data_IF_611246590551
#
_entry.id   IF_611246590551
#
_cell.length_a   1.000
_cell.length_b   1.000
_cell.length_c   1.000
_cell.angle_alpha   90.00
_cell.angle_beta   90.00
_cell.angle_gamma   90.00
#
_symmetry.space_group_name_H-M   'P 1'
#
loop_
_entity.id
_entity.type
_entity.pdbx_description
1 polymer ?
#
# COMPACT_ATOMS: atom_id res chain seq x y z
N UNK A 1 -10.28 14.05 20.54
CA UNK A 1 -10.63 12.90 21.09
C UNK A 1 -9.65 12.05 21.28
N UNK A 2 -9.01 11.43 21.65
CA UNK A 2 -7.63 9.95 21.91
C UNK A 2 -8.66 9.18 20.83
N UNK A 3 -7.70 8.72 19.68
CA UNK A 3 -7.90 7.22 18.76
C UNK A 3 -8.14 6.16 19.51
N UNK A 4 -7.81 5.48 20.46
CA UNK A 4 -8.06 4.22 21.75
C UNK A 4 -9.59 4.93 21.91
N UNK A 5 -10.34 5.82 21.96
CA UNK A 5 -11.71 6.39 22.46
C UNK A 5 -12.02 5.87 21.41
N UNK A 6 -12.24 6.53 20.31
CA UNK A 6 -12.93 6.36 18.77
C UNK A 6 -13.10 4.95 18.66
N UNK A 7 -12.26 4.01 18.74
CA UNK A 7 -12.07 2.83 18.53
C UNK A 7 -12.78 1.97 19.15
N UNK A 8 -12.83 2.31 20.57
CA UNK A 8 -14.01 1.58 21.50
C UNK A 8 -15.48 1.85 21.15
N UNK A 9 -15.46 3.69 20.73
CA UNK A 9 -16.88 3.88 20.18
C UNK A 9 -17.48 3.39 18.98
N UNK A 10 -16.43 3.19 17.78
CA UNK A 10 -16.80 2.66 16.89
C UNK A 10 -16.85 0.98 17.06
N UNK A 11 -16.51 0.42 17.80
CA UNK A 11 -16.89 -1.11 18.29
C UNK A 11 -17.86 -1.35 19.27
N UNK A 12 -18.88 -0.29 19.78
CA UNK A 12 -20.33 -0.11 20.26
C UNK A 12 -21.21 0.55 18.96
N UNK A 13 -20.58 0.90 17.84
CA UNK A 13 -21.62 0.71 16.23
C UNK A 13 -21.61 2.41 16.25
N UNK A 14 -20.81 3.25 17.29
CA UNK A 14 -20.91 4.83 16.82
C UNK A 14 -20.47 4.94 15.30
N UNK A 15 -20.77 4.99 14.49
CA UNK A 15 -21.07 5.94 13.17
C UNK A 15 -19.76 6.94 12.83
N UNK A 16 -20.54 8.06 13.88
CA UNK A 16 -19.48 9.39 14.04
C UNK A 16 -18.27 9.38 14.65
N UNK A 17 -17.66 7.97 15.33
CA UNK A 17 -16.25 7.73 15.51
C UNK A 17 -15.77 6.86 14.15
N UNK A 18 -16.65 6.80 13.29
CA UNK A 18 -16.03 5.76 12.18
C UNK A 18 -15.70 6.88 11.25
N UNK A 19 -16.39 8.06 10.96
CA UNK A 19 -16.06 9.15 10.37
C UNK A 19 -14.96 9.82 10.50
N UNK A 20 -14.45 10.19 11.82
CA UNK A 20 -13.05 10.47 12.53
C UNK A 20 -11.97 9.44 12.02
N UNK A 21 -11.90 8.25 11.92
CA UNK A 21 -11.04 7.27 11.91
C UNK A 21 -11.24 7.12 10.33
N UNK A 22 -12.17 7.48 9.43
CA UNK A 22 -11.85 7.45 7.84
C UNK A 22 -11.07 8.79 7.59
N UNK A 23 -11.91 10.14 8.44
CA UNK A 23 -10.82 11.02 7.47
C UNK A 23 -9.05 11.19 7.90
N UNK A 24 -8.97 10.16 9.25
CA UNK A 24 -7.78 10.34 9.78
C UNK A 24 -6.65 9.01 8.78
N UNK A 25 -7.30 7.80 8.23
CA UNK A 25 -6.73 6.94 7.87
C UNK A 25 -6.71 7.04 6.33
N UNK A 26 -8.04 7.80 5.84
CA UNK A 26 -7.89 7.32 4.22
C UNK A 26 -6.85 7.48 3.16
N UNK A 27 -6.46 8.83 3.22
CA UNK A 27 -5.40 9.26 2.56
C UNK A 27 -3.79 8.58 3.02
N UNK A 28 -3.41 7.88 4.42
CA UNK A 28 -2.29 7.20 4.43
C UNK A 28 -2.67 5.80 3.37
N UNK A 29 -3.54 5.38 4.10
CA UNK A 29 -4.25 3.75 2.93
C UNK A 29 -4.38 4.10 1.66
N UNK A 30 -5.22 5.06 1.24
CA UNK A 30 -5.03 5.40 0.08
C UNK A 30 -3.48 5.34 -0.87
N UNK A 31 -2.75 6.39 -0.61
CA UNK A 31 -1.20 6.43 -1.02
C UNK A 31 -0.52 4.93 -0.66
N UNK A 32 -0.48 4.00 0.42
CA UNK A 32 -0.06 3.02 0.34
C UNK A 32 -0.81 1.96 -0.51
N UNK A 33 -2.30 2.31 -0.76
CA UNK A 33 -2.75 1.16 -1.80
C UNK A 33 -1.89 1.21 -3.06
N UNK A 34 -2.08 2.42 -3.36
CA UNK A 34 -1.64 3.26 -4.70
C UNK A 34 -0.10 2.33 -5.14
N UNK A 35 0.71 2.72 -4.25
CA UNK A 35 2.18 2.11 -4.74
C UNK A 35 2.39 0.74 -4.47
N UNK A 36 1.30 0.27 -3.45
CA UNK A 36 1.46 -0.94 -3.88
C UNK A 36 0.65 -1.36 -4.75
N UNK A 37 -0.42 -1.62 -5.45
CA UNK A 37 -1.48 -1.72 -6.62
C UNK A 37 -0.14 -1.15 -8.11
N UNK A 38 0.11 -0.16 -7.78
CA UNK A 38 0.54 0.51 -9.09
C UNK A 38 -0.49 1.14 -10.01
N UNK A 39 -1.41 1.54 -9.90
CA UNK A 39 -2.86 1.85 -10.44
C UNK A 39 -4.03 2.60 -9.17
N UNK A 40 -4.37 3.52 -9.50
CA UNK A 40 -5.63 4.37 -9.38
C UNK A 40 -6.96 3.53 -8.92
N UNK A 41 -7.45 3.26 -9.79
CA UNK A 41 -8.60 1.86 -9.97
C UNK A 41 -8.33 0.81 -8.78
N UNK A 42 -7.65 -0.22 -8.36
CA UNK A 42 -7.13 -1.14 -7.85
C UNK A 42 -6.93 -0.30 -6.00
N UNK A 43 -6.33 0.89 -6.44
CA UNK A 43 -5.87 1.50 -5.05
C UNK A 43 -7.37 1.75 -4.56
N UNK A 44 -8.09 2.28 -4.99
CA UNK A 44 -9.89 3.06 -4.39
C UNK A 44 -10.68 1.52 -4.44
N UNK A 45 -10.91 0.63 -5.25
CA UNK A 45 -11.26 -0.47 -4.50
C UNK A 45 -10.38 -1.34 -3.53
N UNK A 46 -9.15 -1.22 -2.70
CA UNK A 46 -8.83 -1.66 -1.81
C UNK A 46 -8.93 -1.12 -0.61
N UNK A 47 -9.57 0.51 -1.27
CA UNK A 47 -9.13 1.78 0.25
C UNK A 47 -10.76 1.06 0.59
N UNK A 48 -12.04 1.61 -0.19
CA UNK A 48 -13.07 0.79 -0.04
C UNK A 48 -13.27 -0.65 0.59
N UNK A 49 -12.83 -1.73 0.12
CA UNK A 49 -12.91 -2.88 0.77
C UNK A 49 -12.16 -3.07 2.16
N UNK A 50 -11.24 -1.94 2.49
CA UNK A 50 -10.01 -1.89 3.33
C UNK A 50 -11.23 -1.05 4.71
N UNK A 51 -12.12 -0.59 4.26
CA UNK A 51 -12.79 0.17 5.48
C UNK A 51 -13.83 -0.60 5.48
N UNK A 52 -14.69 -0.64 4.05
CA UNK A 52 -15.94 -1.69 4.84
C UNK A 52 -15.59 -2.92 5.73
N UNK A 53 -14.87 -3.72 5.66
CA UNK A 53 -13.95 -4.53 6.54
C UNK A 53 -13.48 -4.56 7.87
N UNK A 54 -13.20 -3.37 7.95
CA UNK A 54 -12.69 -2.40 9.01
C UNK A 54 -14.31 -2.51 9.96
N UNK A 55 -15.16 -1.64 9.41
CA UNK A 55 -16.48 -1.61 9.98
C UNK A 55 -17.16 -2.52 10.32
N UNK A 56 -16.82 -3.92 9.66
CA UNK A 56 -17.56 -5.12 10.02
C UNK A 56 -16.93 -5.89 10.92
N UNK A 57 -15.56 -5.76 11.11
CA UNK A 57 -14.74 -6.64 12.01
C UNK A 57 -13.52 -5.60 13.04
N UNK A 58 -14.38 -4.81 13.12
CA UNK A 58 -13.71 -4.11 14.21
C UNK A 58 -13.32 -4.61 15.69
N UNK A 59 -15.00 -5.43 15.75
CA UNK A 59 -15.21 -6.19 16.83
C UNK A 59 -14.12 -7.28 17.65
N UNK A 60 -13.22 -7.58 16.44
CA UNK A 60 -12.15 -8.51 16.40
C UNK A 60 -10.64 -8.23 16.87
N UNK A 61 -10.49 -7.07 17.07
CA UNK A 61 -9.67 -6.21 17.06
C UNK A 61 -9.26 -6.76 18.87
N UNK A 62 -8.33 -7.14 19.58
CA UNK A 62 -8.64 -7.25 20.97
C UNK A 62 -7.64 -6.35 21.91
N UNK A 63 -6.88 -5.32 21.03
CA UNK A 63 -6.09 -3.62 22.01
C UNK A 63 -6.36 -3.18 20.65
N UNK A 64 -6.57 -1.48 21.25
CA UNK A 64 -7.02 -0.34 20.71
C UNK A 64 -5.52 0.18 19.87
N UNK A 65 -4.25 -0.43 20.56
CA UNK A 65 -3.49 0.63 20.13
C UNK A 65 -2.36 -0.43 19.00
N UNK A 66 -3.40 -1.54 18.77
CA UNK A 66 -2.89 -2.15 17.30
C UNK A 66 -3.49 -1.63 16.45
N UNK A 67 -4.42 -0.94 16.08
CA UNK A 67 -5.53 -0.82 15.44
C UNK A 67 -4.49 0.01 13.67
N UNK A 68 -3.60 0.65 14.08
CA UNK A 68 -3.03 1.02 12.24
C UNK A 68 -2.06 -0.42 12.22
N UNK A 69 -1.88 -1.41 12.43
CA UNK A 69 -1.41 -2.18 11.89
C UNK A 69 -2.34 -3.02 11.21
N UNK A 70 -3.87 -3.05 12.46
CA UNK A 70 -4.44 -4.07 12.06
C UNK A 70 -5.38 -3.67 10.57
N UNK A 71 -5.80 -2.28 10.36
CA UNK A 71 -6.28 -1.80 9.39
C UNK A 71 -5.18 -1.71 7.93
N UNK A 72 -3.67 -1.77 8.04
CA UNK A 72 -2.82 -1.85 7.25
C UNK A 72 -2.47 -3.60 6.82
N UNK A 73 -2.88 -4.22 7.57
CA UNK A 73 -3.20 -5.78 7.78
C UNK A 73 -4.33 -5.75 6.88
N UNK A 74 -5.42 -5.76 6.73
CA UNK A 74 -6.94 -5.63 5.97
C UNK A 74 -6.02 -4.78 4.82
N UNK A 75 -5.88 -3.93 4.76
CA UNK A 75 -5.50 -3.42 2.88
C UNK A 75 -4.85 -4.20 2.34
N UNK A 76 -3.29 -4.20 3.23
CA UNK A 76 -2.68 -5.48 2.16
C UNK A 76 -3.44 -6.71 1.96
N UNK A 77 -4.10 -7.14 2.62
CA UNK A 77 -5.09 -8.59 2.36
C UNK A 77 -6.17 -8.50 1.19
N UNK A 78 -6.52 -6.59 1.44
CA UNK A 78 -7.66 -6.14 0.14
C UNK A 78 -6.64 -6.32 -1.54
N UNK A 79 -5.50 -5.65 -1.29
CA UNK A 79 -4.10 -5.15 -2.25
C UNK A 79 -3.69 -6.87 -2.83
N UNK A 80 -3.43 -7.53 -1.90
CA UNK A 80 -3.23 -8.87 -2.47
C UNK A 80 -4.44 -9.74 -3.25
N UNK A 81 -5.61 -9.75 -2.67
CA UNK A 81 -6.70 -10.11 -3.82
C UNK A 81 -7.40 -9.85 -5.04
N UNK A 82 -6.68 -8.08 -4.85
CA UNK A 82 -7.28 -7.55 -6.14
C UNK A 82 -6.35 -8.23 -7.34
N UNK A 83 -4.38 -8.23 -6.55
CA UNK A 83 -3.67 -8.35 -7.64
C UNK A 83 -3.89 -9.71 -7.84
N UNK A 84 -4.54 -10.35 -7.27
CA UNK A 84 -5.04 -12.29 -7.85
C UNK A 84 -6.08 -12.16 -8.95
N UNK A 85 -7.15 -11.33 -8.65
CA UNK A 85 -8.17 -11.31 -9.19
C UNK A 85 -7.58 -10.83 -10.48
N UNK A 86 -7.12 -9.96 -10.63
CA UNK A 86 -6.62 -9.29 -11.90
C UNK A 86 -6.00 -10.49 -12.76
N UNK A 87 -4.76 -10.93 -12.38
CA UNK A 87 -4.08 -12.25 -13.05
C UNK A 87 -4.97 -12.92 -12.94
N UNK A 88 -6.26 -13.28 -12.59
CA UNK A 88 -6.64 -14.19 -12.99
C UNK A 88 -7.47 -13.97 -14.39
N UNK A 89 -7.83 -12.58 -14.79
CA UNK A 89 -8.89 -12.17 -15.87
C UNK A 89 -8.05 -12.12 -16.91
N UNK A 90 -6.38 -11.96 -17.13
CA UNK A 90 -5.73 -12.12 -18.51
C UNK A 90 -4.93 -13.40 -18.93
N UNK A 91 -5.67 -13.01 -20.21
CA UNK A 91 -4.46 -14.18 -21.10
C UNK A 91 -3.17 -14.34 -20.61
N UNK A 92 -2.49 -15.38 -20.82
CA UNK A 92 -1.68 -15.99 -20.14
C UNK A 92 -0.47 -15.16 -21.44
N UNK A 93 -0.77 -14.67 -22.42
CA UNK A 93 -0.22 -13.59 -23.71
C UNK A 93 0.43 -12.20 -23.62
N UNK A 94 -0.11 -12.11 -22.48
CA UNK A 94 -0.67 -10.45 -21.90
C UNK A 94 0.87 -10.11 -20.50
N UNK A 95 1.26 -11.24 -20.19
CA UNK A 95 2.75 -10.98 -19.11
C UNK A 95 3.66 -10.16 -19.59
N UNK A 96 4.03 -10.46 -21.15
CA UNK A 96 5.10 -9.81 -21.69
C UNK A 96 5.13 -7.64 -21.88
N UNK A 97 4.03 -7.90 -22.64
CA UNK A 97 3.52 -6.47 -23.19
C UNK A 97 3.79 -5.46 -21.88
N UNK A 98 3.59 -5.95 -20.46
CA UNK A 98 3.09 -5.16 -19.62
C UNK A 98 4.24 -4.00 -18.93
N UNK A 99 5.12 -4.93 -19.32
CA UNK A 99 6.72 -3.84 -18.88
C UNK A 99 6.81 -2.66 -19.78
N UNK A 100 5.93 -2.58 -21.06
CA UNK A 100 5.95 -1.16 -21.83
C UNK A 100 4.60 -0.27 -21.17
N UNK A 101 3.95 -0.92 -21.15
CA UNK A 101 2.45 0.33 -21.12
C UNK A 101 2.27 0.63 -19.36
N UNK A 102 3.01 -0.02 -18.59
CA UNK A 102 3.24 1.03 -17.08
C UNK A 102 4.01 2.41 -17.07
N UNK A 103 4.49 2.57 -18.49
CA UNK A 103 5.16 4.11 -18.79
C UNK A 103 4.12 5.06 -19.03
N UNK A 104 2.60 5.06 -19.15
CA UNK A 104 2.04 5.77 -20.06
C UNK A 104 0.83 6.39 -19.18
N UNK A 105 0.18 5.43 -18.34
CA UNK A 105 -0.90 6.28 -17.64
C UNK A 105 -0.71 6.68 -16.41
N UNK A 106 -0.39 7.82 -16.62
CA UNK A 106 -0.24 9.09 -15.12
C UNK A 106 -1.20 9.71 -15.34
N UNK A 107 -2.57 10.39 -15.71
CA UNK A 107 -3.48 11.18 -15.53
C UNK A 107 -4.24 11.79 -14.48
N UNK A 108 -3.45 12.33 -13.77
CA UNK A 108 -4.10 12.77 -12.32
C UNK A 108 -4.81 13.83 -12.52
N UNK A 109 -5.65 14.28 -12.90
CA UNK A 109 -6.34 15.07 -11.93
C UNK A 109 -6.89 15.13 -10.83
N UNK A 110 -6.54 16.08 -9.69
CA UNK A 110 -7.30 16.72 -8.39
C UNK A 110 -6.58 15.93 -7.34
N UNK A 111 -5.70 16.16 -6.83
CA UNK A 111 -5.20 16.21 -5.51
C UNK A 111 -3.40 16.53 -5.66
N UNK A 112 -3.55 17.57 -5.03
CA UNK A 112 -2.55 18.66 -4.56
C UNK A 112 -1.40 18.67 -5.89
N UNK A 113 -1.29 19.98 -6.43
CA UNK A 113 0.06 20.29 -7.54
C UNK A 113 1.06 20.28 -6.22
N UNK A 114 1.67 19.15 -6.04
CA UNK A 114 2.97 18.61 -5.66
C UNK A 114 3.68 18.15 -7.07
N UNK A 115 5.05 19.14 -7.18
CA UNK A 115 5.61 19.49 -8.37
C UNK A 115 5.59 17.63 -9.00
N UNK A 116 5.50 17.52 -10.61
CA UNK A 116 5.70 16.75 -10.96
C UNK A 116 7.27 16.93 -11.43
N UNK A 117 8.44 16.29 -10.52
CA UNK A 117 9.41 16.06 -10.75
C UNK A 117 9.82 14.71 -11.51
N UNK A 118 10.68 14.45 -12.55
CA UNK A 118 11.52 13.45 -12.91
C UNK A 118 11.09 12.21 -11.91
N UNK A 119 12.21 12.74 -10.85
CA UNK A 119 12.00 11.82 -9.79
C UNK A 119 11.15 10.77 -9.35
N UNK A 120 9.86 11.70 -9.28
CA UNK A 120 8.42 10.87 -8.99
C UNK A 120 8.16 9.24 -10.27
N UNK A 121 8.49 10.01 -11.08
CA UNK A 121 8.04 8.78 -12.30
C UNK A 121 9.16 7.37 -12.12
N UNK A 122 10.40 7.91 -11.97
CA UNK A 122 11.75 7.21 -11.58
C UNK A 122 11.53 6.15 -10.71
N UNK A 123 11.04 7.10 -9.35
CA UNK A 123 10.58 5.97 -8.41
C UNK A 123 9.52 4.81 -8.05
N UNK A 124 8.34 5.35 -8.96
CA UNK A 124 7.17 4.37 -9.51
C UNK A 124 7.03 3.54 -10.06
N UNK A 125 8.75 3.44 -11.07
CA UNK A 125 9.22 2.69 -11.85
C UNK A 125 9.95 1.51 -11.46
N UNK A 126 10.78 2.00 -9.96
CA UNK A 126 11.34 1.03 -9.35
C UNK A 126 10.75 0.05 -8.25
N UNK A 127 9.48 0.97 -8.02
CA UNK A 127 8.47 -0.12 -7.40
C UNK A 127 7.73 -0.58 -8.26
N UNK A 128 7.59 -0.31 -9.24
CA UNK A 128 6.99 -1.06 -10.23
C UNK A 128 7.52 -2.37 -10.33
N UNK A 129 8.55 -2.78 -10.78
CA UNK A 129 9.53 -3.62 -11.46
C UNK A 129 9.76 -4.62 -9.82
N UNK A 130 9.62 -4.33 -8.55
CA UNK A 130 9.03 -4.74 -7.65
C UNK A 130 8.22 -6.41 -7.37
N UNK A 131 8.14 -7.11 -7.06
CA UNK A 131 6.79 -7.95 -6.93
C UNK A 131 6.25 -7.53 -5.53
N UNK A 132 5.09 -7.67 -5.77
CA UNK A 132 4.22 -6.88 -4.57
C UNK A 132 4.48 -7.72 -3.47
N UNK A 133 4.96 -8.78 -2.96
CA UNK A 133 5.54 -8.61 -1.58
C UNK A 133 6.19 -8.38 -1.15
N UNK A 134 7.63 -7.63 -1.87
CA UNK A 134 9.05 -6.96 -1.40
C UNK A 134 8.54 -5.40 -2.04
N UNK A 135 7.03 -5.16 -2.21
CA UNK A 135 6.63 -3.75 -2.52
C UNK A 135 6.08 -3.62 -1.37
N UNK A 136 5.22 -4.54 -0.90
CA UNK A 136 4.56 -3.98 0.64
C UNK A 136 5.42 -4.15 1.48
N UNK A 137 6.27 -4.44 1.75
CA UNK A 137 7.54 -4.47 2.74
C UNK A 137 8.32 -3.53 2.79
N UNK A 138 8.40 -2.78 1.42
CA UNK A 138 9.56 -1.35 1.14
C UNK A 138 8.26 0.10 1.66
N UNK A 139 7.01 -0.40 1.09
CA UNK A 139 5.80 1.12 1.10
C UNK A 139 5.62 1.19 2.91
N UNK A 140 5.55 -0.15 3.69
CA UNK A 140 5.02 -0.43 5.15
C UNK A 140 6.65 0.50 5.70
N UNK A 141 7.45 -0.22 5.54
CA UNK A 141 8.62 0.28 5.83
C UNK A 141 9.22 1.43 6.11
N UNK A 142 9.50 2.07 4.66
CA UNK A 142 9.94 3.39 4.09
C UNK A 142 8.67 4.63 3.79
N UNK A 143 7.08 4.52 3.49
CA UNK A 143 6.65 5.39 3.32
C UNK A 143 5.37 5.20 4.84
N UNK A 144 5.09 4.44 5.43
CA UNK A 144 4.45 4.30 6.55
C UNK A 144 5.40 4.10 8.00
N UNK A 145 6.50 4.41 7.54
CA UNK A 145 7.93 4.59 8.80
C UNK A 145 8.06 3.09 9.85
N UNK A 146 6.75 2.02 9.36
CA UNK A 146 7.07 0.90 10.53
C UNK A 146 8.65 0.34 10.50
N UNK A 147 8.65 -0.29 11.80
CA UNK A 147 9.74 -1.29 11.89
C UNK A 147 9.53 -2.48 11.44
N UNK A 148 10.95 -3.07 11.73
CA UNK A 148 10.52 -4.42 10.67
C UNK A 148 9.92 -5.37 11.92
N UNK A 149 9.91 -5.20 12.83
CA UNK A 149 8.57 -6.06 13.67
C UNK A 149 7.89 -5.33 13.20
N UNK A 150 7.16 -4.27 13.46
CA UNK A 150 5.57 -3.73 12.97
C UNK A 150 5.23 -3.80 11.73
N UNK A 151 6.43 -3.90 10.65
CA UNK A 151 6.05 -4.72 9.17
C UNK A 151 5.92 -5.97 9.22
N UNK A 152 6.82 -6.83 9.90
CA UNK A 152 6.09 -8.10 10.40
C UNK A 152 4.85 -8.69 10.71
N UNK A 153 4.45 -8.05 12.06
CA UNK A 153 3.52 -8.13 12.47
C UNK A 153 1.77 -7.79 11.55
N UNK A 154 2.20 -6.70 10.94
CA UNK A 154 1.05 -6.38 10.14
C UNK A 154 1.29 -7.25 8.75
N UNK A 155 2.45 -7.92 8.57
CA UNK A 155 1.99 -9.05 7.45
C UNK A 155 2.11 -10.25 7.55
N UNK A 156 1.85 -10.28 8.99
CA UNK A 156 1.57 -11.78 9.34
C UNK A 156 3.55 -12.63 9.28
N UNK A 157 4.50 -12.19 9.33
CA UNK A 157 5.58 -12.22 8.59
C UNK A 157 6.84 -12.30 10.21
N UNK A 158 8.02 -13.63 9.30
CA UNK A 158 8.95 -13.46 10.68
C UNK A 158 9.47 -12.08 10.22
N UNK A 159 10.45 -11.45 11.53
CA UNK A 159 11.45 -10.66 11.03
C UNK A 159 12.48 -10.73 10.15
N UNK A 160 13.15 -11.95 10.30
CA UNK A 160 14.00 -12.44 8.99
C UNK A 160 13.66 -12.47 7.50
N UNK A 161 12.51 -12.38 7.36
CA UNK A 161 11.96 -12.74 6.23
C UNK A 161 11.65 -11.38 5.49
N UNK A 162 11.17 -10.09 6.44
CA UNK A 162 11.29 -8.61 6.17
C UNK A 162 12.22 -8.13 6.12
N UNK A 163 13.17 -8.69 7.11
CA UNK A 163 15.01 -8.23 6.51
C UNK A 163 15.06 -8.55 5.06
N UNK A 164 15.42 -10.10 5.31
CA UNK A 164 15.65 -10.09 3.30
C UNK A 164 14.87 -9.58 2.28
N UNK A 165 13.57 -9.48 2.82
CA UNK A 165 12.45 -8.62 1.61
C UNK A 165 13.17 -7.18 1.07
N UNK A 166 13.48 -6.72 2.70
CA UNK A 166 14.11 -5.14 2.60
C UNK A 166 15.77 -5.16 1.48
N UNK A 167 16.39 -6.15 2.44
CA UNK A 167 17.44 -6.55 1.18
C UNK A 167 17.39 -6.29 -0.04
N UNK A 168 16.57 -7.20 -0.91
CA UNK A 168 16.51 -7.55 -1.99
C UNK A 168 15.91 -6.48 -2.53
N UNK A 169 14.85 -5.87 -2.57
CA UNK A 169 13.95 -4.54 -3.08
C UNK A 169 15.24 -3.48 -2.97
N UNK A 170 15.73 -3.44 -2.05
CA UNK A 170 16.84 -2.03 -2.05
C UNK A 170 17.72 -2.21 -2.71
N UNK A 171 18.47 -3.49 -2.88
CA UNK A 171 19.61 -3.70 -4.29
C UNK A 171 18.85 -4.01 -5.71
N UNK A 172 17.64 -4.49 -5.71
CA UNK A 172 17.14 -3.68 -7.22
C UNK A 172 16.68 -2.68 -7.51
N UNK A 173 15.85 -2.10 -6.61
CA UNK A 173 15.55 -0.15 -6.72
C UNK A 173 16.84 0.79 -7.33
N UNK A 174 18.05 0.08 -6.33
CA UNK A 174 19.12 1.23 -6.40
C UNK A 174 20.13 0.85 -7.61
N UNK A 175 19.99 -0.45 -8.55
CA UNK A 175 20.23 -0.51 -10.02
C UNK A 175 18.99 0.36 -10.70
N UNK A 176 17.62 0.08 -10.68
CA UNK A 176 16.94 1.08 -11.72
C UNK A 176 17.20 2.26 -11.00
N UNK A 177 16.94 3.06 -10.25
CA UNK A 177 17.28 4.59 -9.97
C UNK A 177 18.63 5.15 -10.17
N UNK A 178 19.81 4.34 -10.33
CA UNK A 178 21.03 4.45 -11.27
C UNK A 178 21.14 4.61 -12.35
N UNK A 179 20.64 4.03 -12.79
CA UNK A 179 20.13 3.24 -14.73
C UNK A 179 19.63 4.74 -15.05
N UNK A 180 18.11 4.73 -14.27
CA UNK A 180 17.12 5.87 -14.58
C UNK A 180 17.85 7.63 -14.12
N UNK A 181 18.79 7.70 -13.44
CA UNK A 181 19.32 9.07 -13.36
C UNK A 181 20.77 9.22 -14.59
N UNK A 182 21.38 8.23 -15.24
CA UNK A 182 22.16 8.13 -15.96
C UNK A 182 21.78 8.06 -17.35
N UNK A 183 20.45 8.50 -17.88
CA UNK A 183 19.08 8.52 -19.38
C UNK A 183 19.23 10.06 -19.21
N UNK A 184 19.15 10.60 -18.21
CA UNK A 184 19.15 12.25 -18.06
C UNK A 184 19.61 12.88 -18.13
N UNK A 185 21.21 12.64 -18.48
CA UNK A 185 22.39 13.26 -18.73
C UNK A 185 22.98 12.65 -20.15
#
# INVERSE_FOLDING_TARGET
MDERELIRQMKSGDRASFDQIYEKYHVPLFRSAYLICGNREDAEDVLQDTFVTCWLCIGQLRKEESFRYWIFQIMTQAARKRAKERSRQLPDEDIVNRIDQIAVSSSMEAADEYERTSDKTVLEAALSALDQASREVIVLYYYEEMSVREVAKTLGLFEGTVKSRLYFARRKMKKILQEGVRREK
#
